data_IF_741710873550
#
_entry.id   IF_741710873550
#
_cell.length_a   1.000
_cell.length_b   1.000
_cell.length_c   1.000
_cell.angle_alpha   90.00
_cell.angle_beta   90.00
_cell.angle_gamma   90.00
#
_symmetry.space_group_name_H-M   'P 1'
#
loop_
_entity.id
_entity.type
_entity.pdbx_description
1 polymer ?
#
# COMPACT_ATOMS: atom_id res chain seq x y z
N UNK A 1 -50.27 0.02 6.73
CA UNK A 1 -49.08 1.50 6.30
C UNK A 1 -47.45 0.23 6.75
N UNK A 2 -47.26 -0.88 5.90
CA UNK A 2 -45.67 -1.16 5.80
C UNK A 2 -44.56 -0.32 5.62
N UNK A 3 -44.02 -0.31 6.29
CA UNK A 3 -42.97 0.34 5.99
C UNK A 3 -41.78 -0.04 5.32
N UNK A 4 -41.37 0.43 4.01
CA UNK A 4 -40.15 0.23 2.76
C UNK A 4 -38.90 -0.35 4.03
N UNK A 5 -38.25 -1.06 4.51
CA UNK A 5 -36.99 -0.43 4.34
C UNK A 5 -36.23 -0.77 3.17
N UNK A 6 -35.85 0.59 2.31
CA UNK A 6 -34.89 0.68 1.29
C UNK A 6 -33.42 0.20 2.05
N UNK A 7 -33.04 -1.38 1.83
CA UNK A 7 -31.96 -1.71 1.61
C UNK A 7 -30.72 -1.32 0.72
N UNK A 8 -29.93 -0.22 1.31
CA UNK A 8 -28.96 0.20 0.37
C UNK A 8 -27.90 -1.14 -0.43
N UNK A 9 -28.34 -1.83 -0.92
CA UNK A 9 -27.24 -3.15 -0.96
C UNK A 9 -26.45 -2.54 -2.23
N UNK A 10 -25.22 -2.39 -1.28
CA UNK A 10 -23.73 -2.06 -1.75
C UNK A 10 -23.89 -3.36 -3.11
N UNK A 11 -23.76 -3.59 -4.29
CA UNK A 11 -23.56 -4.38 -5.19
C UNK A 11 -22.05 -4.64 -5.31
N UNK A 12 -21.39 -5.28 -4.48
CA UNK A 12 -19.63 -4.91 -4.72
C UNK A 12 -19.85 -6.54 -5.98
N UNK A 13 -20.92 -7.08 -5.96
CA UNK A 13 -20.82 -7.98 -6.94
C UNK A 13 -21.22 -7.80 -8.36
N UNK A 14 -21.24 -6.62 -9.13
CA UNK A 14 -21.08 -6.25 -10.28
C UNK A 14 -19.90 -5.81 -10.61
N UNK A 15 -19.09 -6.44 -10.64
CA UNK A 15 -17.64 -6.21 -11.21
C UNK A 15 -17.98 -6.29 -13.22
N UNK A 16 -18.28 -5.32 -13.61
CA UNK A 16 -18.57 -5.93 -15.22
C UNK A 16 -17.09 -6.24 -15.67
N UNK A 17 -17.39 -6.97 -16.65
CA UNK A 17 -15.60 -7.19 -17.00
C UNK A 17 -14.83 -6.27 -17.86
N UNK A 18 -14.96 -4.94 -17.39
CA UNK A 18 -14.50 -3.29 -18.08
C UNK A 18 -14.40 -2.62 -17.22
N UNK A 19 -13.77 -2.65 -16.04
CA UNK A 19 -12.50 -2.05 -15.14
C UNK A 19 -11.39 -1.71 -16.23
N UNK A 20 -11.25 -0.42 -17.30
CA UNK A 20 -10.02 -0.19 -17.61
C UNK A 20 -8.78 -0.49 -16.53
N UNK A 21 -8.07 -0.64 -16.99
CA UNK A 21 -6.89 -0.68 -15.68
C UNK A 21 -6.16 0.39 -15.93
N UNK A 22 -6.22 1.49 -15.24
CA UNK A 22 -5.00 2.69 -15.10
C UNK A 22 -3.69 1.95 -16.27
N UNK A 23 -3.09 3.03 -17.09
CA UNK A 23 -2.26 3.08 -17.76
C UNK A 23 -0.77 3.02 -17.17
N UNK A 24 0.08 1.87 -17.19
CA UNK A 24 1.18 2.50 -16.29
C UNK A 24 1.75 3.00 -16.87
N UNK A 25 1.78 3.82 -18.14
CA UNK A 25 2.53 5.37 -18.14
C UNK A 25 2.00 6.66 -17.86
N UNK A 26 1.04 6.22 -17.70
CA UNK A 26 0.43 7.07 -16.60
C UNK A 26 0.82 7.14 -15.41
N UNK A 27 0.88 5.92 -14.96
CA UNK A 27 1.18 6.13 -12.89
C UNK A 27 2.54 6.30 -13.10
N UNK A 28 3.45 6.23 -14.42
CA UNK A 28 4.93 6.43 -14.39
C UNK A 28 4.89 8.13 -14.34
N UNK A 29 4.08 8.53 -15.50
CA UNK A 29 3.77 10.21 -15.15
C UNK A 29 3.54 10.61 -13.92
N UNK A 30 2.62 10.26 -13.11
CA UNK A 30 2.07 10.30 -11.59
C UNK A 30 3.18 10.19 -11.10
N UNK A 31 4.07 9.16 -10.82
CA UNK A 31 5.65 8.87 -9.99
C UNK A 31 6.35 10.15 -10.15
N UNK A 32 6.19 10.56 -11.09
CA UNK A 32 7.85 11.38 -12.25
C UNK A 32 7.33 13.02 -11.09
N UNK A 33 6.00 13.41 -11.64
CA UNK A 33 5.49 14.73 -11.16
C UNK A 33 5.38 14.66 -9.05
N UNK A 34 4.97 13.70 -8.64
CA UNK A 34 5.15 13.45 -7.26
C UNK A 34 6.88 13.83 -6.63
N UNK A 35 7.64 13.17 -7.55
CA UNK A 35 8.99 12.85 -7.43
C UNK A 35 9.37 14.78 -7.26
N UNK A 36 8.83 15.16 -8.72
CA UNK A 36 9.81 16.67 -8.89
C UNK A 36 9.01 17.74 -8.45
N UNK A 37 7.90 17.40 -7.15
CA UNK A 37 7.07 18.35 -6.18
C UNK A 37 8.20 18.24 -4.86
N UNK A 38 8.70 17.33 -4.44
CA UNK A 38 9.89 17.62 -3.41
C UNK A 38 11.38 17.56 -4.18
N UNK A 39 11.62 17.09 -5.02
CA UNK A 39 13.21 17.06 -5.88
C UNK A 39 13.15 17.54 -7.36
N UNK A 40 13.18 18.88 -7.41
CA UNK A 40 12.59 19.56 -8.72
C UNK A 40 14.11 19.37 -9.41
N UNK A 41 15.32 19.81 -8.97
CA UNK A 41 16.34 19.39 -9.45
C UNK A 41 16.59 17.80 -9.81
N UNK A 42 16.43 16.90 -9.08
CA UNK A 42 17.15 14.97 -9.16
C UNK A 42 17.05 14.58 -10.21
N UNK A 43 17.52 14.18 -10.67
CA UNK A 43 17.99 13.30 -12.27
C UNK A 43 17.04 12.40 -12.23
N UNK A 44 16.11 12.42 -13.04
CA UNK A 44 15.39 10.95 -12.97
C UNK A 44 15.34 10.34 -13.75
N UNK A 45 17.03 9.82 -14.26
CA UNK A 45 17.02 8.97 -15.34
C UNK A 45 17.19 7.60 -14.53
N UNK A 46 17.77 7.55 -13.28
CA UNK A 46 17.86 6.16 -13.03
C UNK A 46 16.12 5.55 -12.46
N UNK A 47 15.15 6.11 -12.36
CA UNK A 47 13.41 5.76 -11.87
C UNK A 47 13.27 5.60 -13.42
N UNK A 48 13.77 6.07 -14.72
CA UNK A 48 13.11 5.82 -15.47
C UNK A 48 13.65 4.70 -16.49
N UNK A 49 15.34 4.29 -15.87
CA UNK A 49 15.53 3.14 -16.29
C UNK A 49 15.44 1.88 -15.62
N UNK A 50 14.85 1.96 -14.25
CA UNK A 50 14.36 1.15 -13.54
C UNK A 50 12.66 0.73 -14.07
N UNK A 51 11.87 1.57 -14.52
CA UNK A 51 10.38 1.44 -14.74
C UNK A 51 10.79 0.79 -16.39
N UNK A 52 11.54 1.08 -17.40
CA UNK A 52 11.91 0.13 -18.57
C UNK A 52 12.26 -0.94 -17.91
N UNK A 53 13.53 -0.92 -16.82
CA UNK A 53 13.93 -2.98 -16.82
C UNK A 53 13.08 -3.22 -15.97
N UNK A 54 11.90 -2.87 -15.00
CA UNK A 54 10.83 -3.63 -14.55
C UNK A 54 10.04 -4.09 -15.05
N UNK A 55 9.47 -3.06 -16.73
CA UNK A 55 8.27 -3.20 -17.39
C UNK A 55 8.90 -4.40 -18.53
N UNK A 56 9.83 -4.42 -18.93
CA UNK A 56 10.29 -5.51 -19.70
C UNK A 56 10.20 -6.93 -18.98
N UNK A 57 11.08 -6.57 -17.54
CA UNK A 57 11.24 -8.06 -16.63
C UNK A 57 9.89 -8.76 -16.76
N UNK A 58 8.43 -8.23 -16.58
CA UNK A 58 7.33 -8.57 -15.92
C UNK A 58 6.19 -8.10 -17.36
N UNK A 59 6.53 -8.47 -18.60
CA UNK A 59 5.87 -7.95 -19.36
C UNK A 59 5.02 -9.07 -19.99
N UNK A 60 5.01 -10.10 -19.72
CA UNK A 60 3.80 -10.94 -19.81
C UNK A 60 3.57 -11.77 -18.20
N UNK A 61 3.71 -10.89 -17.56
CA UNK A 61 2.77 -11.03 -16.22
C UNK A 61 1.66 -10.63 -15.95
N UNK A 62 0.48 -10.73 -15.37
CA UNK A 62 -0.70 -10.38 -14.98
C UNK A 62 -0.85 -10.93 -13.47
N UNK A 63 -1.54 -9.72 -12.57
CA UNK A 63 -1.89 -10.13 -11.12
C UNK A 63 -3.13 -10.55 -11.61
N UNK A 64 -3.36 -11.50 -10.28
CA UNK A 64 -5.14 -11.69 -9.75
C UNK A 64 -6.17 -10.81 -10.48
N UNK A 65 -6.00 -9.75 -10.53
CA UNK A 65 -7.00 -8.89 -10.49
C UNK A 65 -6.81 -8.43 -12.63
N UNK A 66 -5.89 -9.22 -12.84
CA UNK A 66 -6.04 -9.48 -14.80
C UNK A 66 -4.98 -7.90 -14.70
N UNK A 67 -4.65 -7.02 -14.10
CA UNK A 67 -4.16 -5.88 -14.22
C UNK A 67 -2.62 -6.45 -15.00
N UNK A 68 -1.84 -5.95 -16.03
CA UNK A 68 0.02 -5.59 -15.67
C UNK A 68 0.57 -5.99 -14.65
N UNK A 69 1.64 -6.50 -14.19
CA UNK A 69 2.33 -6.77 -12.97
C UNK A 69 3.09 -5.44 -12.94
N UNK A 70 3.65 -4.46 -14.00
CA UNK A 70 4.03 -3.70 -13.51
C UNK A 70 3.79 -1.85 -12.59
N UNK A 71 1.95 -2.08 -12.95
CA UNK A 71 1.66 -1.43 -12.09
C UNK A 71 1.43 -1.05 -10.52
N UNK A 72 2.22 -2.51 -10.24
CA UNK A 72 1.79 -3.15 -8.58
C UNK A 72 3.05 -2.10 -8.30
N UNK A 73 4.58 -2.74 -8.78
CA UNK A 73 5.65 -2.16 -8.32
C UNK A 73 5.73 -0.67 -8.75
N UNK A 74 4.85 -0.05 -10.02
CA UNK A 74 4.61 1.28 -9.71
C UNK A 74 3.77 2.41 -8.24
N UNK A 75 2.63 1.60 -8.25
CA UNK A 75 2.19 2.26 -7.17
C UNK A 75 2.95 2.02 -5.97
N UNK A 76 3.97 0.64 -5.58
CA UNK A 76 4.51 0.76 -4.51
C UNK A 76 5.75 1.95 -4.34
N UNK A 77 6.19 2.70 -5.49
CA UNK A 77 7.18 3.70 -5.63
C UNK A 77 6.64 5.15 -5.55
N UNK A 78 5.16 5.21 -5.93
CA UNK A 78 4.36 6.32 -5.57
C UNK A 78 3.99 6.06 -4.03
N UNK A 79 3.78 5.03 -3.40
CA UNK A 79 3.45 5.18 -2.00
C UNK A 79 5.01 5.74 -1.31
N UNK A 80 6.02 5.11 -1.91
CA UNK A 80 7.35 5.75 -0.90
C UNK A 80 8.01 7.07 -1.81
N UNK A 81 7.04 7.76 -2.66
CA UNK A 81 7.58 9.16 -2.97
C UNK A 81 6.36 9.93 -2.14
N UNK A 82 5.17 10.03 -2.32
CA UNK A 82 4.46 10.32 -1.12
C UNK A 82 5.03 10.54 0.25
N UNK A 83 6.03 9.48 0.51
CA UNK A 83 6.82 9.58 2.04
C UNK A 83 7.79 10.19 1.71
N UNK A 84 7.91 11.80 0.54
CA UNK A 84 9.00 11.78 0.09
C UNK A 84 10.71 10.82 0.52
N UNK A 85 10.69 9.37 -0.09
CA UNK A 85 11.67 9.15 0.16
C UNK A 85 12.81 9.02 -0.66
N UNK A 86 14.64 8.81 -0.64
CA UNK A 86 15.53 9.18 -1.31
C UNK A 86 15.11 8.45 -3.06
N UNK A 87 16.05 8.84 -3.89
CA UNK A 87 15.48 8.09 -5.33
C UNK A 87 16.26 6.79 -5.10
N UNK A 88 17.12 6.18 -4.62
CA UNK A 88 17.32 4.82 -4.35
C UNK A 88 16.35 3.86 -4.45
N UNK A 89 15.65 4.64 -2.68
CA UNK A 89 14.71 3.81 -2.31
C UNK A 89 13.39 3.67 -3.12
N UNK A 90 13.01 4.64 -4.23
CA UNK A 90 12.17 4.73 -5.26
C UNK A 90 12.30 3.92 -6.13
N UNK A 91 13.60 3.94 -6.48
CA UNK A 91 14.19 2.54 -7.49
C UNK A 91 13.94 1.31 -6.89
N UNK A 92 14.46 1.12 -5.82
CA UNK A 92 14.70 -0.26 -5.15
C UNK A 92 13.02 -0.61 -4.97
N UNK A 93 12.25 0.11 -4.65
CA UNK A 93 10.85 0.22 -4.55
C UNK A 93 9.95 -0.31 -6.28
N UNK A 94 10.39 -0.24 -7.18
CA UNK A 94 10.24 -0.74 -8.58
C UNK A 94 10.64 -1.78 -9.15
N UNK A 95 11.76 -2.15 -8.76
CA UNK A 95 12.78 -3.31 -8.69
C UNK A 95 12.27 -4.45 -7.56
N UNK A 96 11.58 -4.59 -6.76
CA UNK A 96 11.19 -5.21 -5.62
C UNK A 96 11.51 -6.85 -5.90
N UNK A 97 10.44 -7.03 -6.51
CA UNK A 97 9.86 -8.24 -7.28
C UNK A 97 10.82 -8.78 -8.40
N UNK A 98 11.67 -7.83 -8.95
CA UNK A 98 12.37 -8.47 -10.27
C UNK A 98 13.65 -9.79 -9.63
N UNK A 99 14.06 -9.65 -8.67
CA UNK A 99 14.94 -10.40 -8.50
C UNK A 99 14.35 -12.03 -8.24
N UNK A 100 13.40 -11.66 -7.58
CA UNK A 100 11.93 -12.92 -7.01
C UNK A 100 11.64 -13.68 -8.50
N UNK A 101 11.02 -12.92 -8.99
CA UNK A 101 9.83 -13.80 -10.08
C UNK A 101 10.63 -13.24 -11.69
N UNK A 102 11.71 -12.88 -11.98
CA UNK A 102 12.06 -12.82 -13.76
C UNK A 102 13.41 -13.42 -12.92
N UNK A 103 14.44 -13.26 -14.49
CA UNK A 103 15.94 -13.48 -14.27
C UNK A 103 16.93 -12.81 -14.50
N UNK A 104 16.40 -11.63 -13.96
CA UNK A 104 17.61 -10.66 -12.83
C UNK A 104 17.85 -11.36 -11.85
N UNK A 105 19.26 -10.77 -12.31
CA UNK A 105 20.27 -11.39 -10.93
C UNK A 105 20.34 -10.69 -9.86
N UNK A 106 21.02 -10.16 -8.53
CA UNK A 106 21.42 -9.26 -8.00
C UNK A 106 22.63 -8.59 -8.10
N UNK A 107 23.54 -9.57 -8.86
CA UNK A 107 24.96 -9.10 -9.55
C UNK A 107 24.63 -8.06 -10.90
N UNK A 108 23.42 -8.21 -11.48
CA UNK A 108 22.94 -7.59 -12.63
C UNK A 108 22.22 -6.38 -12.13
N UNK A 109 21.49 -6.20 -10.71
CA UNK A 109 20.87 -5.09 -10.16
C UNK A 109 21.80 -4.41 -9.92
N UNK A 110 23.39 -5.07 -8.97
CA UNK A 110 24.44 -4.06 -8.54
C UNK A 110 25.26 -3.35 -10.07
N UNK A 111 25.27 -4.00 -10.77
CA UNK A 111 25.86 -3.74 -11.82
C UNK A 111 25.09 -2.23 -12.93
N UNK A 112 24.07 -2.71 -12.44
CA UNK A 112 22.95 -1.71 -13.54
C UNK A 112 22.66 -0.46 -12.40
N UNK A 113 22.55 -0.56 -11.25
CA UNK A 113 22.13 0.43 -10.40
C UNK A 113 22.40 0.47 -9.43
N UNK A 114 23.74 0.01 -8.89
CA UNK A 114 24.95 0.37 -7.74
C UNK A 114 24.56 -0.69 -6.87
N UNK A 115 25.37 -0.74 -5.49
CA UNK A 115 25.26 -1.15 -4.42
C UNK A 115 24.21 -0.86 -3.68
N UNK A 116 23.67 0.32 -3.35
CA UNK A 116 22.87 1.01 -2.44
C UNK A 116 21.23 -0.07 -2.99
N UNK A 117 20.91 0.29 -4.32
CA UNK A 117 19.39 -0.37 -4.97
C UNK A 117 19.47 -2.11 -4.82
N UNK A 118 20.65 -2.42 -5.41
CA UNK A 118 21.19 -3.93 -5.08
C UNK A 118 20.78 -4.29 -3.44
N UNK A 119 21.16 -3.57 -2.43
CA UNK A 119 21.13 -3.87 -0.94
C UNK A 119 19.90 -3.79 -0.35
N UNK A 120 19.33 -2.66 -0.85
CA UNK A 120 17.57 -2.65 -0.74
C UNK A 120 16.89 -3.65 -1.15
N UNK A 121 16.96 -4.16 -2.45
CA UNK A 121 16.36 -5.34 -3.30
C UNK A 121 16.42 -6.50 -2.39
N UNK A 122 17.69 -6.92 -2.49
CA UNK A 122 18.16 -8.09 -1.70
C UNK A 122 17.57 -7.94 -0.15
N UNK A 123 17.81 -6.76 0.51
CA UNK A 123 16.86 -6.71 2.23
C UNK A 123 15.09 -7.09 1.97
N UNK A 124 14.77 -6.51 0.93
CA UNK A 124 13.24 -6.92 0.94
C UNK A 124 12.97 -8.47 0.24
N UNK A 125 13.93 -9.17 -0.66
CA UNK A 125 13.52 -10.25 -0.73
C UNK A 125 13.55 -11.24 0.25
N UNK A 126 14.98 -11.29 0.96
CA UNK A 126 15.16 -12.18 2.53
C UNK A 126 13.99 -11.17 3.67
N UNK A 127 13.55 -10.51 3.07
CA UNK A 127 12.42 -10.24 4.48
C UNK A 127 10.76 -11.08 4.28
N UNK A 128 10.72 -11.35 2.77
CA UNK A 128 9.48 -11.95 2.04
C UNK A 128 9.82 -13.19 2.10
N UNK A 129 10.92 -13.91 2.14
CA UNK A 129 10.98 -15.39 2.46
C UNK A 129 10.74 -15.48 3.69
N UNK A 130 10.40 -14.84 4.92
CA UNK A 130 9.63 -15.12 6.43
C UNK A 130 8.84 -15.51 6.14
N UNK A 131 8.36 -16.53 6.63
CA UNK A 131 6.96 -17.02 6.96
C UNK A 131 6.65 -16.44 8.23
N UNK A 132 5.49 -15.68 7.63
CA UNK A 132 4.83 -14.64 8.87
C UNK A 132 3.76 -15.58 9.19
N UNK A 133 3.15 -16.30 8.76
CA UNK A 133 1.74 -17.00 9.28
C UNK A 133 1.81 -18.58 9.31
N UNK A 134 2.15 -19.30 10.88
CA UNK A 134 1.83 -20.36 11.25
C UNK A 134 0.47 -20.71 10.77
N UNK A 135 0.70 -22.02 10.17
CA UNK A 135 -0.69 -22.89 9.61
C UNK A 135 -2.04 -23.00 10.56
N UNK A 136 -3.30 -22.47 10.34
CA UNK A 136 -3.99 -22.90 11.22
C UNK A 136 -4.38 -24.05 12.27
N UNK A 137 -4.89 -23.34 13.39
CA UNK A 137 -5.56 -24.23 14.44
C UNK A 137 -4.78 -24.36 15.64
N UNK A 138 -3.97 -24.21 16.20
CA UNK A 138 -3.28 -24.08 17.49
C UNK A 138 -2.66 -23.12 18.08
N UNK A 139 -2.80 -22.29 18.90
CA UNK A 139 -2.03 -21.99 19.89
C UNK A 139 -1.01 -22.41 20.68
N UNK A 140 0.05 -23.12 19.70
CA UNK A 140 1.03 -23.64 20.25
C UNK A 140 2.21 -23.24 20.51
N UNK A 141 2.92 -23.10 21.42
CA UNK A 141 4.23 -22.14 21.60
C UNK A 141 5.46 -22.17 21.09
N UNK A 142 5.63 -23.27 19.64
CA UNK A 142 6.19 -23.10 18.52
C UNK A 142 5.84 -21.94 17.87
N UNK A 143 4.46 -21.81 17.76
CA UNK A 143 3.78 -20.64 16.61
C UNK A 143 4.38 -19.38 17.27
N UNK A 144 4.35 -19.32 18.75
CA UNK A 144 4.52 -17.23 19.00
C UNK A 144 6.32 -17.62 19.13
N UNK A 145 7.00 -18.93 19.10
CA UNK A 145 8.83 -18.40 18.93
C UNK A 145 8.94 -18.34 17.71
N UNK A 146 8.05 -19.05 16.69
CA UNK A 146 8.18 -18.42 14.95
C UNK A 146 8.27 -17.20 14.76
N UNK A 147 7.11 -16.58 15.33
CA UNK A 147 6.50 -15.73 15.21
C UNK A 147 7.87 -14.26 15.80
N UNK A 148 7.90 -14.46 17.22
CA UNK A 148 8.87 -13.80 17.78
C UNK A 148 10.20 -14.19 16.96
N UNK A 149 10.82 -15.18 16.82
CA UNK A 149 12.09 -15.05 15.56
C UNK A 149 12.01 -14.03 13.81
N UNK A 150 10.51 -14.64 13.84
CA UNK A 150 10.72 -14.03 12.56
C UNK A 150 10.33 -12.13 12.37
N UNK A 151 9.98 -11.81 13.93
CA UNK A 151 9.80 -10.04 13.89
C UNK A 151 11.31 -9.98 14.38
N UNK A 152 12.15 -10.75 15.15
CA UNK A 152 13.58 -10.42 14.98
C UNK A 152 14.66 -10.12 13.86
N UNK A 153 14.09 -10.84 12.93
CA UNK A 153 14.76 -11.05 11.54
C UNK A 153 14.25 -9.69 10.98
N UNK A 154 13.39 -9.26 10.85
CA UNK A 154 12.65 -8.40 10.47
C UNK A 154 13.15 -6.86 11.40
N UNK A 155 13.56 -6.86 12.64
CA UNK A 155 14.02 -6.15 13.30
C UNK A 155 15.72 -6.61 12.92
N UNK A 156 16.63 -7.10 12.59
CA UNK A 156 17.90 -7.36 12.36
C UNK A 156 18.32 -6.39 11.13
N UNK A 157 16.95 -6.98 9.66
CA UNK A 157 16.73 -5.65 8.66
C UNK A 157 16.75 -4.32 8.56
N UNK A 158 16.19 -4.21 9.55
CA UNK A 158 15.62 -2.62 9.93
C UNK A 158 16.75 -2.08 10.80
N UNK A 159 17.89 -2.64 11.36
CA UNK A 159 19.02 -2.58 11.87
C UNK A 159 19.93 -2.37 10.67
N UNK A 160 19.90 -3.11 9.50
CA UNK A 160 21.08 -2.80 8.79
C UNK A 160 20.22 -1.50 7.57
N UNK A 161 19.73 -1.37 7.55
CA UNK A 161 18.62 0.13 6.69
C UNK A 161 17.05 -0.19 6.67
N UNK A 162 17.07 1.20 7.17
CA UNK A 162 15.43 1.14 7.52
C UNK A 162 14.63 1.26 6.61
N UNK A 163 15.15 1.66 5.06
CA UNK A 163 14.64 1.69 3.61
C UNK A 163 13.68 0.22 3.33
N UNK A 164 14.84 -0.29 3.74
CA UNK A 164 14.06 -2.19 3.46
C UNK A 164 12.77 -1.95 4.03
N UNK A 165 12.33 -1.56 5.47
CA UNK A 165 10.89 -1.90 5.86
C UNK A 165 9.90 -1.11 5.24
N UNK A 166 10.91 0.52 4.64
CA UNK A 166 9.52 1.12 4.39
C UNK A 166 9.64 0.54 2.93
N UNK A 167 10.12 -0.03 2.03
CA UNK A 167 9.59 -0.69 1.14
C UNK A 167 8.67 -1.42 0.75
N UNK A 168 8.72 -2.29 2.38
CA UNK A 168 8.00 -3.87 2.73
C UNK A 168 6.72 -3.16 2.79
N UNK A 169 6.66 -1.96 3.55
CA UNK A 169 5.44 -1.91 4.26
C UNK A 169 4.46 -0.86 2.91
N UNK A 170 5.05 -0.09 2.26
CA UNK A 170 4.71 -0.06 0.41
C UNK A 170 4.36 -0.82 -0.14
N UNK A 171 4.62 -2.06 -0.39
CA UNK A 171 4.18 -3.29 -0.86
C UNK A 171 2.93 -3.70 -0.16
N UNK A 172 3.11 -3.74 1.10
CA UNK A 172 2.06 -4.38 1.72
C UNK A 172 1.03 -3.69 1.44
N UNK A 173 1.04 -2.53 1.62
CA UNK A 173 -0.11 -1.37 1.47
C UNK A 173 -0.67 -1.58 0.15
N UNK A 174 -0.61 -1.50 -0.95
CA UNK A 174 -0.45 -1.73 -2.32
C UNK A 174 -1.08 -3.02 -2.63
N UNK A 175 -0.74 -4.36 -1.87
CA UNK A 175 -0.96 -5.29 -1.48
C UNK A 175 -2.45 -5.68 -1.00
N UNK A 176 -2.92 -4.52 0.45
CA UNK A 176 -4.00 -4.47 0.64
C UNK A 176 -5.04 -4.10 0.52
N UNK A 177 -4.67 -2.86 -0.45
CA UNK A 177 -5.75 -2.23 -1.45
C UNK A 177 -5.75 -2.99 -2.50
N UNK A 178 -5.65 -4.07 -3.16
CA UNK A 178 -5.63 -4.45 -3.90
C UNK A 178 -6.38 -6.44 -3.41
N UNK A 179 -6.83 -6.27 -2.46
CA UNK A 179 -7.01 -6.99 -1.61
C UNK A 179 -8.49 -7.97 -2.27
N UNK A 180 -8.91 -7.39 -2.76
CA UNK A 180 -10.58 -7.73 -2.84
C UNK A 180 -10.65 -8.94 -4.21
N UNK A 181 -9.07 -9.22 -4.96
CA UNK A 181 -9.06 -10.10 -5.96
C UNK A 181 -8.26 -11.64 -5.62
N UNK A 182 -8.16 -11.50 -4.09
CA UNK A 182 -7.75 -12.79 -3.18
C UNK A 182 -8.94 -13.40 -2.73
N UNK A 183 -8.64 -15.09 -2.70
CA UNK A 183 -10.01 -15.80 -1.75
C UNK A 183 -10.53 -15.08 -0.55
N UNK A 184 -11.42 -15.63 0.02
CA UNK A 184 -12.03 -15.27 2.02
C UNK A 184 -10.63 -15.48 2.45
N UNK A 185 -10.32 -16.60 2.36
CA UNK A 185 -9.33 -17.41 3.14
C UNK A 185 -8.31 -16.53 3.16
N UNK A 186 -7.45 -16.49 2.24
CA UNK A 186 -6.49 -15.29 1.93
C UNK A 186 -6.62 -14.33 2.50
N UNK A 187 -7.63 -13.43 1.93
CA UNK A 187 -8.09 -12.00 2.42
C UNK A 187 -8.10 -12.19 4.32
N UNK A 188 -8.60 -12.49 4.84
CA UNK A 188 -8.94 -12.92 6.61
C UNK A 188 -7.16 -13.13 7.03
N UNK A 189 -6.13 -13.86 6.32
CA UNK A 189 -5.12 -14.60 6.59
C UNK A 189 -4.07 -13.08 6.14
N UNK A 190 -4.48 -12.36 5.33
CA UNK A 190 -3.32 -11.37 5.01
C UNK A 190 -3.74 -10.41 5.89
N UNK A 191 -5.02 -9.89 5.87
CA UNK A 191 -5.19 -8.29 6.90
C UNK A 191 -4.96 -8.97 8.28
N UNK A 192 -5.51 -10.09 9.00
CA UNK A 192 -4.53 -10.48 10.08
C UNK A 192 -3.24 -10.36 11.02
N UNK A 193 -1.76 -10.64 9.48
CA UNK A 193 -0.74 -10.44 9.51
C UNK A 193 -0.45 -9.23 9.63
N UNK A 194 -1.06 -8.59 8.82
CA UNK A 194 -1.11 -6.73 8.20
C UNK A 194 -1.37 -6.24 9.64
N UNK A 195 -2.09 -6.46 10.46
CA UNK A 195 -2.64 -6.14 11.67
C UNK A 195 -1.57 -6.16 13.01
N UNK A 196 -1.48 -7.61 12.72
CA UNK A 196 -0.29 -8.28 13.88
C UNK A 196 1.48 -7.46 13.58
N UNK A 197 1.67 -7.67 12.29
CA UNK A 197 2.63 -7.42 12.10
C UNK A 197 3.08 -5.87 11.86
N UNK A 198 2.43 -5.48 10.77
CA UNK A 198 3.08 -4.32 9.78
C UNK A 198 2.13 -3.08 10.92
N UNK A 199 1.15 -3.18 11.09
CA UNK A 199 0.50 -1.89 11.65
C UNK A 199 0.86 -1.59 13.34
N UNK A 200 1.80 -2.31 13.56
CA UNK A 200 2.48 -2.05 14.77
C UNK A 200 3.94 -1.30 14.56
N UNK A 201 4.62 -2.00 13.48
CA UNK A 201 6.22 -1.64 12.71
C UNK A 201 5.66 -0.28 12.44
N UNK A 202 4.64 -0.10 11.61
CA UNK A 202 4.66 1.07 11.12
C UNK A 202 3.97 2.17 12.30
N UNK A 203 3.38 1.79 13.21
CA UNK A 203 3.43 3.12 14.84
C UNK A 203 4.63 3.03 15.23
N UNK A 204 5.40 2.10 15.58
CA UNK A 204 6.98 2.75 16.03
C UNK A 204 7.76 3.16 15.05
N UNK A 205 7.64 3.37 13.70
CA UNK A 205 8.13 4.18 13.07
C UNK A 205 7.65 5.74 12.75
N UNK A 206 5.93 5.86 13.31
CA UNK A 206 5.58 7.00 13.34
C UNK A 206 4.94 7.14 11.30
N UNK A 207 4.96 6.46 10.77
CA UNK A 207 4.40 6.49 9.58
C UNK A 207 3.18 5.91 9.67
N UNK A 208 2.27 7.12 9.79
CA UNK A 208 0.73 7.27 10.47
C UNK A 208 -0.05 7.42 9.31
N UNK A 209 0.24 7.54 8.13
CA UNK A 209 -0.30 7.53 6.86
C UNK A 209 -0.40 6.37 6.46
N UNK A 210 1.03 6.06 6.35
CA UNK A 210 0.40 3.88 6.08
C UNK A 210 -0.28 3.20 7.27
N UNK A 211 0.14 3.61 8.25
CA UNK A 211 -0.83 2.69 9.34
C UNK A 211 -2.15 2.71 9.70
N UNK A 212 -2.74 4.31 9.52
CA UNK A 212 -3.86 4.17 10.01
C UNK A 212 -4.43 3.30 8.59
N UNK A 213 -4.03 3.76 7.09
CA UNK A 213 -4.71 3.06 6.29
C UNK A 213 -4.42 1.57 6.13
N UNK A 214 -3.64 0.88 6.73
CA UNK A 214 -3.49 -0.33 6.69
C UNK A 214 -4.30 -1.19 7.74
N UNK A 215 -5.01 -0.31 8.97
CA UNK A 215 -5.35 -0.93 10.36
C UNK A 215 -7.13 -0.58 9.57
N UNK A 216 -7.54 0.59 8.77
CA UNK A 216 -8.60 0.60 8.35
C UNK A 216 -8.90 -0.49 6.89
N UNK A 217 -7.69 -1.29 6.01
CA UNK A 217 -8.11 -1.92 4.96
C UNK A 217 -8.21 -3.14 6.23
N UNK A 218 -7.49 -3.43 6.92
CA UNK A 218 -7.42 -4.90 7.53
C UNK A 218 -8.44 -5.08 8.77
N UNK A 219 -9.43 -4.19 9.17
CA UNK A 219 -10.70 -3.91 9.87
C UNK A 219 -11.94 -4.40 8.93
N UNK A 220 -11.70 -3.88 7.61
CA UNK A 220 -12.64 -4.07 6.41
C UNK A 220 -12.82 -5.64 6.55
N UNK A 221 -11.39 -6.21 6.15
CA UNK A 221 -11.24 -7.36 5.73
C UNK A 221 -11.81 -8.47 6.76
N UNK A 222 -11.35 -8.39 8.29
CA UNK A 222 -11.62 -8.86 9.29
C UNK A 222 -13.01 -9.14 10.18
N UNK A 223 -13.55 -7.67 10.35
CA UNK A 223 -14.87 -6.91 10.39
C UNK A 223 -15.63 -6.94 10.04
N UNK A 224 -16.14 -6.95 8.93
CA UNK A 224 -17.07 -5.93 7.82
C UNK A 224 -18.09 -5.56 7.96
N UNK A 225 -19.28 -6.22 9.11
CA UNK A 225 -20.10 -5.41 9.32
C UNK A 225 -19.35 -4.03 10.81
N UNK A 226 -18.68 -4.73 11.27
CA UNK A 226 -18.33 -3.07 11.97
C UNK A 226 -17.37 -2.22 10.99
N UNK A 227 -17.08 -2.34 10.45
CA UNK A 227 -16.64 -1.94 9.62
C UNK A 227 -17.34 -0.94 8.33
N UNK A 228 -18.11 -1.29 7.87
CA UNK A 228 -19.11 -0.67 7.37
C UNK A 228 -20.53 0.37 8.33
N UNK A 229 -20.67 -0.51 9.52
CA UNK A 229 -21.48 0.91 10.84
C UNK A 229 -20.55 1.54 11.03
N UNK A 230 -19.02 1.44 11.19
CA UNK A 230 -18.35 2.97 11.52
C UNK A 230 -18.47 3.75 10.38
N UNK A 231 -18.13 3.66 8.97
CA UNK A 231 -18.27 3.85 8.12
C UNK A 231 -19.43 4.58 7.82
N UNK A 232 -20.29 4.15 7.86
CA UNK A 232 -22.17 4.84 8.06
C UNK A 232 -22.22 5.97 9.44
N UNK A 233 -21.68 5.29 9.96
CA UNK A 233 -21.98 6.67 11.33
C UNK A 233 -20.78 7.78 11.28
N UNK A 234 -19.91 7.73 11.02
CA UNK A 234 -18.73 8.48 10.06
C UNK A 234 -19.35 10.03 9.19
N UNK A 235 -19.69 9.12 8.02
CA UNK A 235 -20.60 9.58 6.83
C UNK A 235 -21.55 10.68 7.32
N UNK A 236 -22.36 10.29 8.29
CA UNK A 236 -23.52 10.53 9.08
C UNK A 236 -22.91 11.95 9.80
N UNK A 237 -21.71 11.85 10.85
CA UNK A 237 -21.55 12.84 11.73
C UNK A 237 -20.71 14.11 10.63
N UNK A 238 -19.84 13.54 9.62
CA UNK A 238 -19.40 14.60 8.40
C UNK A 238 -20.50 15.22 7.49
N UNK A 239 -21.66 15.04 7.37
CA UNK A 239 -22.45 15.41 6.26
C UNK A 239 -23.25 17.16 7.73
N UNK A 240 -23.54 16.06 8.89
CA UNK A 240 -23.77 17.47 10.07
C UNK A 240 -23.03 18.45 9.94
N UNK A 241 -21.94 18.05 10.30
CA UNK A 241 -21.00 18.96 10.43
C UNK A 241 -20.56 20.18 9.34
N UNK A 242 -20.73 19.42 8.38
CA UNK A 242 -20.16 20.08 6.49
C UNK A 242 -21.64 21.17 6.42
N UNK A 243 -22.69 20.72 6.84
CA UNK A 243 -24.14 21.73 7.33
C UNK A 243 -23.79 22.35 7.94
N UNK A 244 -23.71 21.72 9.05
CA UNK A 244 -23.35 23.37 10.29
C UNK A 244 -22.30 24.45 9.94
N UNK A 245 -21.27 24.04 9.27
CA UNK A 245 -19.82 24.78 8.68
C UNK A 245 -21.17 25.88 7.72
N UNK A 246 -21.13 24.90 6.27
CA UNK A 246 -21.78 25.64 5.29
C UNK A 246 -22.78 27.10 5.77
N UNK A 247 -23.45 26.92 7.11
CA UNK A 247 -24.52 27.85 7.82
C UNK A 247 -23.53 29.06 8.60
N UNK A 248 -22.80 28.33 8.94
CA UNK A 248 -21.96 29.17 9.44
C UNK A 248 -21.28 30.43 8.46
N UNK A 249 -20.40 30.12 7.56
CA UNK A 249 -20.13 30.48 6.85
C UNK A 249 -21.25 31.57 5.67
N UNK A 250 -22.42 31.25 5.60
CA UNK A 250 -23.41 31.91 5.61
C UNK A 250 -23.51 32.77 5.99
N UNK A 251 -24.05 32.94 6.84
CA UNK A 251 -24.08 34.01 8.08
C UNK A 251 -22.84 34.81 8.25
N UNK A 252 -21.86 34.37 8.68
CA UNK A 252 -20.43 35.79 8.57
C UNK A 252 -20.53 36.27 7.30
N UNK A 253 -20.60 35.56 5.91
CA UNK A 253 -20.72 36.50 4.41
C UNK A 253 -21.64 37.54 4.86
N UNK A 254 -22.82 36.79 5.20
CA UNK A 254 -24.04 38.11 5.26
C UNK A 254 -23.73 39.23 6.12
N UNK A 255 -23.35 38.93 7.30
CA UNK A 255 -22.93 40.08 8.18
C UNK A 255 -21.58 41.05 8.14
N UNK A 256 -21.21 40.37 7.26
CA UNK A 256 -19.98 40.95 6.23
C UNK A 256 -20.72 41.87 5.25
N UNK A 257 -21.52 41.32 4.38
CA UNK A 257 -22.19 42.39 2.93
C UNK A 257 -23.16 43.51 4.09
N UNK A 258 -23.92 43.41 5.48
CA UNK A 258 -24.48 44.34 5.67
C UNK A 258 -23.18 45.36 6.73
N UNK A 259 -22.25 45.08 6.64
CA UNK A 259 -21.50 46.22 7.54
C UNK A 259 -20.60 47.00 6.39
N UNK A 260 -20.60 46.59 5.47
CA UNK A 260 -20.28 47.72 4.22
C UNK A 260 -18.73 47.36 4.13
#
# INVERSE_FOLDING_TARGET
>A
MTEEKNEVIFDDDKISKSEEFVNPDELYQELIQCVQKYHPSDDISMIEKAYKVASEAHKNQFRKSGEPYIIHPLNVAIILADLKLDKETIVAGILHDVVEDTVMTEEDLRREFGDDVALLVDGVTKLEKIPLSGSNGEQSDAKLEMQAENLRKMFLAMAKDIRVIMIKLADRLHNMRTLKYQSKEAQQRIARETQEIYCPIAQRLGISKIKIELEDLSLKYLEPEAYYDLVEKVALRKNVRDSYVQGLVADVRREIEEAG
#
